data_IF_758074571460
#
_entry.id   IF_758074571460
#
_cell.length_a   1.000
_cell.length_b   1.000
_cell.length_c   1.000
_cell.angle_alpha   90.00
_cell.angle_beta   90.00
_cell.angle_gamma   90.00
#
_symmetry.space_group_name_H-M   'P 1'
#
loop_
_entity.id
_entity.type
_entity.pdbx_description
1 polymer ?
#
# COMPACT_ATOMS: atom_id res chain seq x y z
N UNK A 1 4.38 -25.28 -3.18
CA UNK A 1 4.00 -24.15 -3.62
C UNK A 1 5.16 -23.15 -3.83
N UNK A 2 5.79 -22.44 -4.81
CA UNK A 2 6.34 -21.27 -4.61
C UNK A 2 5.53 -20.42 -4.11
N UNK A 3 5.96 -19.63 -2.88
CA UNK A 3 5.37 -18.56 -2.46
C UNK A 3 5.83 -16.72 -2.83
N UNK A 4 4.66 -16.85 -3.67
CA UNK A 4 4.91 -15.29 -4.58
C UNK A 4 4.84 -13.85 -3.96
N UNK A 5 5.76 -13.17 -3.97
CA UNK A 5 5.57 -11.96 -2.63
C UNK A 5 4.63 -10.91 -3.65
N UNK A 6 4.53 -10.92 -5.25
CA UNK A 6 3.79 -10.35 -5.59
C UNK A 6 2.39 -10.36 -5.12
N UNK A 7 1.87 -12.10 -5.37
CA UNK A 7 0.66 -12.15 -4.71
C UNK A 7 0.62 -11.68 -3.37
N UNK A 8 1.23 -12.34 -2.34
CA UNK A 8 1.06 -11.52 -0.80
C UNK A 8 0.43 -10.46 -1.36
N UNK A 9 1.54 -9.70 -1.25
CA UNK A 9 1.08 -7.75 -1.63
C UNK A 9 -0.27 -7.99 -2.14
N UNK A 10 -0.68 -8.39 -3.15
CA UNK A 10 -1.69 -7.87 -3.41
C UNK A 10 -3.23 -8.75 -3.16
N UNK A 11 -3.10 -9.68 -2.16
CA UNK A 11 -4.08 -10.23 -0.98
C UNK A 11 -4.18 -9.30 0.02
N UNK A 12 -3.09 -8.86 0.09
CA UNK A 12 -3.00 -7.68 1.40
C UNK A 12 -3.65 -5.89 1.08
N UNK A 13 -3.51 -5.94 -0.06
CA UNK A 13 -3.77 -4.74 -0.73
C UNK A 13 -5.22 -5.15 -0.72
N UNK A 14 -6.08 -6.40 -1.43
CA UNK A 14 -7.64 -6.65 -1.07
C UNK A 14 -7.96 -6.72 0.32
N UNK A 15 -7.35 -7.28 0.94
CA UNK A 15 -7.88 -7.61 2.27
C UNK A 15 -8.18 -5.99 2.88
N UNK A 16 -7.00 -5.07 3.03
CA UNK A 16 -6.90 -3.93 3.25
C UNK A 16 -8.37 -3.00 2.71
N UNK A 17 -8.13 -2.75 1.35
CA UNK A 17 -9.45 -2.07 0.18
C UNK A 17 -10.69 -2.77 1.13
N UNK A 18 -11.21 -3.89 0.98
CA UNK A 18 -12.27 -5.03 1.66
C UNK A 18 -12.65 -4.32 3.53
N UNK A 19 -11.35 -3.91 4.50
CA UNK A 19 -11.64 -3.69 5.56
C UNK A 19 -11.46 -2.14 5.63
N UNK A 20 -11.60 -1.72 4.13
CA UNK A 20 -11.63 0.11 5.05
C UNK A 20 -12.92 0.90 5.05
N UNK A 21 -13.77 0.04 4.37
CA UNK A 21 -15.28 0.94 4.94
C UNK A 21 -15.84 0.18 6.57
N UNK A 22 -15.78 -1.29 6.68
CA UNK A 22 -15.98 -1.21 7.78
C UNK A 22 -15.20 -0.49 9.12
N UNK A 23 -14.20 -0.50 8.75
CA UNK A 23 -13.39 0.48 9.96
C UNK A 23 -13.88 2.12 9.48
N UNK A 24 -14.16 2.10 8.59
CA UNK A 24 -14.41 3.44 8.59
C UNK A 24 -15.98 3.69 8.84
N UNK A 25 -16.75 3.32 9.08
CA UNK A 25 -17.66 2.63 9.63
C UNK A 25 -17.90 3.15 11.22
N UNK A 26 -16.46 2.56 12.11
CA UNK A 26 -16.72 2.44 13.21
C UNK A 26 -15.44 3.45 13.69
N UNK A 27 -15.41 4.76 12.60
CA UNK A 27 -15.08 5.76 13.32
C UNK A 27 -13.15 5.85 12.74
N UNK A 28 -12.82 4.40 12.38
CA UNK A 28 -11.26 3.76 12.45
C UNK A 28 -10.77 4.04 10.99
N UNK A 29 -11.54 4.61 9.41
CA UNK A 29 -11.16 5.13 8.46
C UNK A 29 -9.97 5.73 8.10
N UNK A 30 -9.20 6.71 9.36
CA UNK A 30 -7.93 7.57 9.59
C UNK A 30 -7.13 6.76 9.60
N UNK A 31 -7.15 4.97 10.21
CA UNK A 31 -6.00 4.14 10.02
C UNK A 31 -5.30 3.78 8.86
N UNK A 32 -6.07 4.21 7.79
CA UNK A 32 -5.68 3.97 6.10
C UNK A 32 -5.29 5.22 5.20
N UNK A 33 -5.61 6.68 6.22
CA UNK A 33 -5.24 7.76 5.44
C UNK A 33 -4.00 8.41 5.87
N UNK A 34 -2.87 8.44 4.93
CA UNK A 34 -1.92 9.67 5.13
C UNK A 34 -2.35 10.83 5.33
N UNK A 35 -2.14 11.48 6.75
CA UNK A 35 -2.65 12.98 7.10
C UNK A 35 -0.83 13.88 7.58
N UNK A 36 -1.19 15.01 7.29
CA UNK A 36 -0.35 15.81 7.71
C UNK A 36 -0.93 16.20 9.29
N UNK A 37 -0.10 16.58 10.31
CA UNK A 37 1.52 16.53 10.47
C UNK A 37 2.10 15.21 10.27
N UNK A 38 2.80 14.09 9.66
CA UNK A 38 2.81 13.24 9.88
C UNK A 38 3.21 12.41 11.14
N UNK A 39 3.63 13.46 11.94
CA UNK A 39 4.28 12.94 13.75
C UNK A 39 2.88 12.49 14.28
N UNK A 40 1.48 12.75 14.01
CA UNK A 40 0.27 12.74 14.36
C UNK A 40 -0.25 11.36 14.16
N UNK A 41 0.23 10.54 12.92
CA UNK A 41 -0.09 9.25 12.76
C UNK A 41 1.00 8.77 11.94
N UNK A 42 2.34 8.57 12.45
CA UNK A 42 3.00 8.10 11.51
C UNK A 42 3.40 6.34 10.89
N UNK A 43 2.61 5.68 11.57
CA UNK A 43 1.87 4.61 11.39
C UNK A 43 1.08 4.49 9.41
N UNK A 44 0.49 5.79 9.80
CA UNK A 44 -0.33 5.88 8.38
C UNK A 44 0.90 5.82 7.27
N UNK A 45 2.15 6.13 7.33
CA UNK A 45 2.58 6.22 6.04
C UNK A 45 3.03 5.01 5.51
N UNK A 46 2.86 3.60 6.52
CA UNK A 46 2.98 2.29 5.79
C UNK A 46 1.61 1.94 5.60
N UNK A 47 0.74 1.65 6.44
CA UNK A 47 -0.79 1.30 6.17
C UNK A 47 -1.41 2.27 4.47
N UNK A 48 -1.02 3.43 4.56
CA UNK A 48 -1.86 3.59 3.87
C UNK A 48 -1.41 4.01 1.98
N UNK A 49 -0.14 2.89 1.90
CA UNK A 49 0.34 1.91 1.12
C UNK A 49 -0.60 1.29 0.35
N UNK A 50 -1.27 0.59 0.99
CA UNK A 50 -2.08 -0.65 0.93
C UNK A 50 -3.52 0.17 0.51
N UNK A 51 -3.93 1.04 1.14
CA UNK A 51 -5.23 1.63 1.00
C UNK A 51 -5.30 2.09 -0.56
N UNK A 52 -7.18 2.12 -0.60
CA UNK A 52 -7.39 2.63 -2.29
C UNK A 52 -8.68 3.53 -2.36
N UNK A 53 -8.82 4.24 -3.05
CA UNK A 53 -10.01 5.59 -2.85
C UNK A 53 -11.31 4.68 -3.53
N UNK A 54 -10.94 3.80 -4.49
CA UNK A 54 -11.70 3.56 -5.55
C UNK A 54 -11.72 1.74 -6.16
N UNK A 55 -12.39 1.32 -6.19
CA UNK A 55 -12.36 -0.37 -7.15
C UNK A 55 -11.82 0.27 -8.53
N UNK A 56 -11.89 1.42 -9.19
CA UNK A 56 -11.44 1.35 -10.80
C UNK A 56 -9.51 1.72 -10.30
N UNK A 57 -9.13 2.14 -9.30
CA UNK A 57 -8.21 2.29 -8.36
C UNK A 57 -7.53 1.66 -8.31
N UNK A 58 -7.63 0.60 -7.34
CA UNK A 58 -7.57 -0.76 -7.29
C UNK A 58 -7.23 -1.51 -8.05
N UNK A 59 -8.18 -1.85 -9.28
CA UNK A 59 -7.82 -2.67 -10.67
C UNK A 59 -6.91 -2.01 -11.49
N UNK A 60 -6.52 -0.93 -11.79
CA UNK A 60 -5.94 -0.68 -12.34
C UNK A 60 -4.44 -0.24 -12.27
N UNK A 61 -3.96 -0.31 -10.87
CA UNK A 61 -3.19 -0.18 -9.47
C UNK A 61 -2.57 -2.02 -9.59
N UNK A 62 -3.76 -3.03 -9.16
CA UNK A 62 -3.15 -4.41 -9.17
C UNK A 62 -2.51 -4.78 -10.67
N UNK A 63 -2.95 -4.57 -11.61
CA UNK A 63 -2.82 -4.69 -13.27
C UNK A 63 -0.86 -4.07 -13.25
N UNK A 64 -0.77 -3.14 -12.70
CA UNK A 64 0.66 -3.19 -12.56
C UNK A 64 1.29 -3.06 -11.40
N UNK A 65 1.24 -3.49 -10.53
CA UNK A 65 1.92 -4.59 -9.52
C UNK A 65 2.05 -5.82 -9.83
N UNK A 66 0.79 -6.35 -10.84
CA UNK A 66 0.89 -7.83 -11.12
C UNK A 66 2.17 -8.16 -12.46
N UNK A 67 2.24 -6.76 -13.19
CA UNK A 67 3.00 -6.75 -14.09
C UNK A 67 4.94 -6.68 -14.26
N UNK A 68 4.46 -5.59 -13.10
CA UNK A 68 6.07 -5.16 -12.22
C UNK A 68 6.68 -5.80 -11.03
N UNK A 69 5.71 -6.60 -10.19
CA UNK A 69 5.56 -7.27 -9.12
C UNK A 69 6.53 -8.29 -9.54
N UNK A 70 5.66 -9.61 -10.68
CA UNK A 70 6.30 -10.81 -11.36
C UNK A 70 7.58 -10.50 -11.79
N UNK A 71 7.88 -9.24 -12.86
CA UNK A 71 9.18 -8.73 -13.02
C UNK A 71 10.46 -8.88 -11.88
N UNK A 72 9.52 -8.20 -11.09
CA UNK A 72 10.56 -8.24 -9.90
C UNK A 72 11.21 -9.26 -8.93
N UNK A 73 9.95 -10.07 -8.82
CA UNK A 73 9.97 -11.06 -7.90
C UNK A 73 11.14 -12.47 -8.58
N UNK A 74 11.16 -12.10 -9.59
CA UNK A 74 12.08 -13.58 -10.19
C UNK A 74 13.66 -12.92 -10.09
N UNK A 75 13.85 -11.41 -9.83
CA UNK A 75 15.10 -11.14 -9.53
C UNK A 75 15.47 -11.11 -8.22
N UNK A 76 14.50 -11.35 -7.12
CA UNK A 76 14.79 -10.85 -5.41
C UNK A 76 14.54 -12.19 -4.87
N UNK A 77 14.48 -11.53 -3.70
CA UNK A 77 13.93 -12.81 -2.33
C UNK A 77 12.79 -12.05 -1.85
N UNK A 78 12.32 -12.94 -1.31
CA UNK A 78 10.63 -12.70 -0.77
C UNK A 78 10.68 -11.54 0.34
N UNK A 79 11.87 -11.72 1.12
CA UNK A 79 12.18 -10.28 1.94
C UNK A 79 12.50 -9.06 1.88
N UNK A 80 13.66 -8.96 0.38
CA UNK A 80 13.97 -7.89 -0.35
C UNK A 80 12.45 -7.11 -1.52
N UNK A 81 11.89 -8.33 -2.06
CA UNK A 81 10.70 -7.63 -1.95
C UNK A 81 9.73 -6.42 -1.31
N UNK A 82 9.25 -7.36 -0.44
CA UNK A 82 8.33 -6.29 0.44
C UNK A 82 9.21 -5.16 1.28
N UNK A 83 10.36 -4.86 1.58
CA UNK A 83 10.93 -4.01 1.83
C UNK A 83 11.42 -2.98 0.88
N UNK A 84 11.40 -3.63 -0.17
CA UNK A 84 11.44 -2.59 -1.59
C UNK A 84 10.08 -1.84 -1.75
N UNK A 85 9.39 -2.58 -1.64
CA UNK A 85 7.78 -2.49 -1.56
C UNK A 85 7.07 -1.44 -0.68
N UNK A 86 7.74 -1.99 0.35
CA UNK A 86 7.23 -0.68 1.68
C UNK A 86 8.28 0.71 1.58
N UNK A 87 9.72 0.38 0.99
CA UNK A 87 10.41 1.58 1.04
C UNK A 87 10.01 2.79 0.12
N UNK A 88 9.57 2.18 -1.09
CA UNK A 88 9.05 2.91 -2.31
C UNK A 88 8.04 3.62 -1.96
N UNK A 89 7.44 2.73 -1.30
CA UNK A 89 5.58 3.34 -1.32
C UNK A 89 5.53 4.40 -0.04
N UNK A 90 6.57 3.97 1.31
CA UNK A 90 6.69 5.12 1.82
C UNK A 90 7.10 6.69 1.41
N UNK A 91 8.49 6.82 0.50
CA UNK A 91 8.94 7.62 -0.11
C UNK A 91 8.15 8.24 -0.67
N UNK A 92 7.20 7.56 -1.90
CA UNK A 92 6.40 8.09 -2.70
C UNK A 92 5.01 8.53 -1.74
N UNK A 93 4.37 8.44 -1.11
CA UNK A 93 3.40 8.84 -0.06
C UNK A 93 4.03 10.29 0.67
N UNK A 94 5.48 10.35 1.35
CA UNK A 94 6.27 11.43 1.27
C UNK A 94 6.37 12.68 0.70
N UNK A 95 6.97 12.00 -0.77
CA UNK A 95 7.07 13.56 -1.63
C UNK A 95 5.82 13.42 -2.28
N UNK A 96 4.93 12.91 -2.55
CA UNK A 96 3.23 13.33 -3.07
C UNK A 96 2.83 14.46 -2.24
N UNK A 97 2.86 14.23 -0.86
CA UNK A 97 2.70 15.25 -0.02
C UNK A 97 3.09 16.69 -0.35
N UNK A 98 1.96 17.66 -0.31
CA UNK A 98 2.29 19.05 -0.85
C UNK A 98 3.21 19.66 0.37
N UNK A 99 4.42 20.06 0.66
CA UNK A 99 4.89 20.86 1.97
C UNK A 99 4.87 22.57 1.80
N UNK A 100 3.11 22.33 1.41
CA UNK A 100 2.36 23.91 1.96
C UNK A 100 1.92 23.79 3.21
N UNK A 101 2.44 24.41 3.97
CA UNK A 101 1.55 24.96 5.52
C UNK A 101 1.09 26.36 4.96
#
# INVERSE_FOLDING_TARGET
MARSPTVDTLGLVIIVFLLQPPLSFLGLGGLFVLAPPLGNAPLTIFTSIYAHASLGHLVANSVVLLVAGLAVERRTTWFRFHLYSVAVGALAGIAQWPSVG
#
